data_IF_810002024938
#
_entry.id   IF_810002024938
#
_cell.length_a   1.000
_cell.length_b   1.000
_cell.length_c   1.000
_cell.angle_alpha   90.00
_cell.angle_beta   90.00
_cell.angle_gamma   90.00
#
_symmetry.space_group_name_H-M   'P 1'
#
loop_
_entity.id
_entity.type
_entity.pdbx_description
1 polymer ?
#
# COMPACT_ATOMS: atom_id res chain seq x y z
N UNK A 1 -41.43 76.79 0.63
CA UNK A 1 -40.66 76.16 -0.04
C UNK A 1 -39.76 75.83 0.62
N UNK A 2 -40.24 74.59 1.02
CA UNK A 2 -39.15 72.68 1.51
C UNK A 2 -38.49 72.11 0.68
N UNK A 3 -37.57 71.50 1.16
CA UNK A 3 -36.81 70.81 0.32
C UNK A 3 -36.31 69.45 1.04
N UNK A 4 -36.36 68.47 0.96
CA UNK A 4 -36.46 67.40 1.29
C UNK A 4 -35.12 66.89 0.83
N UNK A 5 -34.63 66.36 1.50
CA UNK A 5 -32.94 65.67 1.62
C UNK A 5 -33.36 64.22 1.65
N UNK A 6 -32.95 63.63 0.68
CA UNK A 6 -33.34 61.90 0.30
C UNK A 6 -31.90 61.75 1.13
N UNK A 7 -31.41 61.44 2.05
CA UNK A 7 -30.04 60.37 2.29
C UNK A 7 -30.29 59.26 1.44
N UNK A 8 -29.17 58.70 0.65
CA UNK A 8 -29.20 57.46 0.57
C UNK A 8 -28.30 56.66 1.15
N UNK A 9 -28.53 55.72 1.85
CA UNK A 9 -27.60 54.41 3.19
C UNK A 9 -27.39 53.68 2.07
N UNK A 10 -26.01 53.48 1.30
CA UNK A 10 -25.40 51.82 0.97
C UNK A 10 -25.33 51.36 1.70
N UNK A 11 -25.94 49.50 1.55
CA UNK A 11 -25.26 48.71 2.86
C UNK A 11 -24.44 48.35 2.13
N UNK A 12 -23.62 48.23 2.72
CA UNK A 12 -22.28 47.36 2.71
C UNK A 12 -22.38 46.32 3.10
N UNK A 13 -23.07 45.10 1.82
CA UNK A 13 -23.10 43.57 2.80
C UNK A 13 -21.54 43.27 2.25
N UNK A 14 -20.65 42.59 3.45
CA UNK A 14 -19.53 42.19 3.48
C UNK A 14 -19.88 40.75 3.57
N UNK A 15 -19.71 40.02 2.08
CA UNK A 15 -19.87 38.58 2.04
C UNK A 15 -19.05 37.76 3.15
N UNK A 16 -18.77 37.39 4.27
CA UNK A 16 -17.87 36.69 4.73
C UNK A 16 -17.45 35.23 4.33
N UNK A 17 -17.24 35.06 2.98
CA UNK A 17 -16.53 33.82 2.33
C UNK A 17 -15.84 32.98 3.60
N UNK A 18 -16.68 31.85 4.16
CA UNK A 18 -16.06 30.76 5.03
C UNK A 18 -14.89 30.46 4.16
N UNK A 19 -13.73 30.43 4.36
CA UNK A 19 -12.52 29.84 3.93
C UNK A 19 -12.89 28.14 4.82
N UNK A 20 -13.80 27.22 4.77
CA UNK A 20 -13.52 25.86 4.94
C UNK A 20 -12.28 25.42 4.71
N UNK A 21 -11.54 25.33 5.57
CA UNK A 21 -10.25 24.85 5.16
C UNK A 21 -10.77 22.90 5.44
N UNK A 22 -10.64 22.76 3.78
CA UNK A 22 -10.53 21.07 3.88
C UNK A 22 -9.88 20.21 4.40
N UNK A 23 -10.10 19.60 5.48
CA UNK A 23 -8.98 18.42 5.81
C UNK A 23 -8.55 17.48 4.68
N UNK A 24 -7.62 17.49 4.62
CA UNK A 24 -6.60 16.56 3.62
C UNK A 24 -7.36 15.06 3.90
N UNK A 25 -8.16 14.56 2.82
CA UNK A 25 -9.18 13.61 2.45
C UNK A 25 -7.86 12.66 2.43
N UNK A 26 -7.74 11.55 3.45
CA UNK A 26 -6.71 10.39 3.31
C UNK A 26 -7.28 9.08 2.78
N UNK A 27 -6.68 8.64 1.99
CA UNK A 27 -7.09 7.60 0.99
C UNK A 27 -6.69 6.38 1.97
N UNK A 28 -7.59 5.62 2.04
CA UNK A 28 -7.37 4.16 2.79
C UNK A 28 -7.90 3.01 2.48
N UNK A 29 -6.86 2.04 2.32
CA UNK A 29 -7.08 0.53 1.69
C UNK A 29 -8.36 0.03 2.75
N UNK A 30 -9.21 -0.19 1.47
CA UNK A 30 -10.25 -0.43 2.14
C UNK A 30 -10.48 -2.64 2.77
N UNK A 31 -10.90 -2.91 3.05
CA UNK A 31 -10.85 -4.49 3.31
C UNK A 31 -11.45 -5.69 2.26
N UNK A 32 -12.50 -4.47 1.35
CA UNK A 32 -12.44 -5.84 0.59
C UNK A 32 -11.92 -5.57 -1.00
N UNK A 33 -11.06 -4.49 -0.99
CA UNK A 33 -9.84 -4.31 -1.88
C UNK A 33 -8.37 -4.67 -1.63
N UNK A 34 -8.50 -4.97 -0.05
CA UNK A 34 -7.29 -5.78 0.77
C UNK A 34 -7.30 -7.35 0.67
N UNK A 35 -8.77 -7.68 0.51
CA UNK A 35 -9.09 -9.24 0.20
C UNK A 35 -9.46 -9.40 -1.29
N UNK A 36 -9.21 -8.55 -2.15
CA UNK A 36 -9.44 -8.98 -4.03
C UNK A 36 -7.68 -8.87 -3.96
N UNK A 37 -6.91 -8.06 -3.68
CA UNK A 37 -5.50 -8.08 -3.58
C UNK A 37 -5.02 -9.05 -2.90
N UNK A 38 -5.16 -9.86 -2.05
CA UNK A 38 -4.85 -11.32 -1.08
C UNK A 38 -5.42 -12.40 -2.14
N UNK A 39 -6.25 -12.32 -3.05
CA UNK A 39 -7.21 -13.27 -3.45
C UNK A 39 -6.47 -13.50 -5.29
N UNK A 40 -5.84 -12.59 -5.56
CA UNK A 40 -5.70 -12.34 -6.80
C UNK A 40 -4.16 -12.59 -6.51
N UNK A 41 -3.51 -12.70 -5.70
CA UNK A 41 -2.37 -12.67 -5.56
C UNK A 41 -1.90 -14.52 -5.10
N UNK A 42 -2.71 -14.66 -4.17
CA UNK A 42 -2.51 -16.28 -4.05
C UNK A 42 -2.92 -17.09 -5.04
N UNK A 43 -3.72 -16.65 -6.08
CA UNK A 43 -4.62 -17.14 -7.13
C UNK A 43 -3.34 -17.20 -7.92
N UNK A 44 -2.14 -16.40 -8.27
CA UNK A 44 -1.48 -16.34 -9.44
C UNK A 44 -0.34 -16.98 -8.65
N UNK A 45 0.15 -17.06 -7.34
CA UNK A 45 0.70 -17.70 -7.01
C UNK A 45 0.91 -19.17 -7.24
N UNK A 46 -0.60 -19.96 -6.99
CA UNK A 46 -0.96 -21.02 -7.05
C UNK A 46 -0.86 -21.72 -8.11
N UNK A 47 -1.12 -21.21 -9.32
CA UNK A 47 -1.34 -21.53 -10.53
C UNK A 47 0.12 -21.18 -11.29
N UNK A 48 0.79 -20.66 -10.86
CA UNK A 48 2.78 -21.07 -11.10
C UNK A 48 3.42 -22.03 -10.22
N UNK A 49 1.75 -22.73 -9.36
CA UNK A 49 2.87 -24.08 -8.57
C UNK A 49 3.50 -24.12 -7.15
N UNK A 50 3.42 -22.56 -7.09
CA UNK A 50 4.27 -22.23 -5.69
C UNK A 50 2.87 -22.02 -4.31
N UNK A 51 3.09 -22.70 -3.12
CA UNK A 51 2.50 -22.57 -1.70
C UNK A 51 3.19 -21.73 -1.44
N UNK A 52 2.06 -20.15 -0.65
CA UNK A 52 2.80 -18.91 -0.35
C UNK A 52 1.97 -18.48 0.93
N UNK A 53 2.36 -17.95 1.75
CA UNK A 53 1.20 -16.76 2.26
C UNK A 53 1.47 -15.13 2.12
N UNK A 54 0.14 -14.61 1.96
CA UNK A 54 0.44 -13.51 1.34
C UNK A 54 -0.55 -12.89 2.57
N UNK A 55 0.13 -11.52 2.77
CA UNK A 55 -0.16 -10.66 3.48
C UNK A 55 -0.41 -9.30 2.95
N UNK A 56 -1.31 -8.45 3.22
CA UNK A 56 -1.71 -7.30 2.97
C UNK A 56 -1.76 -5.96 4.59
N UNK A 57 -1.16 -5.26 4.17
CA UNK A 57 -1.08 -4.08 5.34
C UNK A 57 -1.76 -3.04 4.91
N UNK A 58 -2.47 -2.06 6.01
CA UNK A 58 -2.22 -0.53 5.81
C UNK A 58 -1.63 -0.01 5.68
N UNK A 59 -1.24 1.56 5.18
CA UNK A 59 -0.94 2.33 6.07
C UNK A 59 -0.10 2.97 7.15
N UNK A 60 -0.65 1.99 8.31
CA UNK A 60 0.15 1.81 9.45
C UNK A 60 0.73 0.16 9.49
N UNK A 61 1.01 -0.27 8.89
CA UNK A 61 1.52 -1.59 8.82
C UNK A 61 0.89 -2.70 9.52
N UNK A 62 -0.73 -2.09 10.16
CA UNK A 62 -1.74 -3.18 10.40
C UNK A 62 -2.45 -4.24 9.43
N UNK A 63 -2.13 -5.65 9.51
CA UNK A 63 -2.42 -6.67 9.38
C UNK A 63 -4.11 -6.52 8.72
N UNK A 64 -4.26 -6.53 7.45
CA UNK A 64 -5.91 -6.75 6.77
C UNK A 64 -6.34 -8.06 6.35
N UNK A 65 -5.24 -8.47 5.76
CA UNK A 65 -5.37 -10.09 5.29
C UNK A 65 -4.67 -10.93 5.27
N UNK A 66 -4.53 -11.87 5.75
CA UNK A 66 -3.34 -12.91 5.50
C UNK A 66 -4.16 -14.45 5.14
N UNK A 67 -3.50 -14.67 3.63
CA UNK A 67 -3.92 -15.63 2.98
C UNK A 67 -2.69 -16.59 3.07
N UNK A 68 -2.94 -17.85 3.69
CA UNK A 68 -1.80 -19.00 3.92
C UNK A 68 -1.80 -19.69 2.94
N UNK A 69 -1.65 -20.42 1.96
CA UNK A 69 -2.21 -22.22 1.04
C UNK A 69 -1.50 -22.96 1.98
N UNK A 70 -2.46 -24.26 1.85
CA UNK A 70 -2.19 -25.27 2.85
C UNK A 70 -0.95 -25.80 2.15
N UNK A 71 -0.09 -26.60 2.84
CA UNK A 71 1.35 -27.09 3.28
C UNK A 71 2.27 -25.99 3.08
N UNK A 72 1.99 -24.78 3.12
CA UNK A 72 2.89 -23.64 3.32
C UNK A 72 3.92 -23.73 4.68
N UNK A 73 5.08 -23.74 4.88
CA UNK A 73 5.85 -23.38 5.91
C UNK A 73 5.26 -22.24 6.51
N UNK A 74 5.25 -22.72 8.10
CA UNK A 74 4.75 -21.87 9.03
C UNK A 74 5.67 -20.81 9.11
N UNK A 75 6.92 -20.61 8.63
CA UNK A 75 8.06 -19.33 8.74
C UNK A 75 7.65 -18.48 7.75
N UNK A 76 6.87 -18.94 6.53
CA UNK A 76 6.63 -18.00 5.78
C UNK A 76 6.01 -16.87 5.78
N UNK A 77 4.37 -17.39 7.62
CA UNK A 77 3.85 -15.59 7.54
C UNK A 77 4.98 -14.73 8.30
N UNK A 78 5.54 -15.05 9.42
CA UNK A 78 6.32 -14.26 9.85
C UNK A 78 7.65 -13.62 8.51
N UNK A 79 8.15 -14.29 7.48
CA UNK A 79 8.40 -13.33 6.58
C UNK A 79 7.99 -12.86 5.82
N UNK A 80 6.56 -13.06 5.47
CA UNK A 80 5.87 -12.44 4.76
C UNK A 80 5.07 -10.80 5.52
N UNK A 81 5.38 -11.09 6.77
CA UNK A 81 5.43 -9.82 7.73
C UNK A 81 6.48 -8.71 7.58
N UNK A 82 7.49 -9.39 8.13
CA UNK A 82 8.85 -8.91 7.31
C UNK A 82 8.93 -8.01 6.43
N UNK A 83 8.73 -8.94 5.18
CA UNK A 83 8.43 -8.15 3.50
C UNK A 83 7.71 -6.87 3.61
N UNK A 84 6.43 -6.91 4.13
CA UNK A 84 5.27 -5.55 4.16
C UNK A 84 5.87 -4.99 5.38
N UNK A 85 6.58 -5.36 6.09
CA UNK A 85 7.40 -4.08 7.24
C UNK A 85 8.50 -3.34 7.00
N UNK A 86 9.03 -4.12 6.25
CA UNK A 86 10.72 -3.68 5.43
C UNK A 86 9.75 -2.63 4.26
N UNK A 87 8.26 -3.16 3.13
CA UNK A 87 8.15 -2.24 2.03
C UNK A 87 7.52 -0.67 2.98
N UNK A 88 6.95 -0.99 4.05
CA UNK A 88 6.41 0.48 4.67
C UNK A 88 7.32 1.38 5.31
N UNK A 89 8.50 1.07 5.73
CA UNK A 89 9.18 1.38 6.23
C UNK A 89 10.50 2.51 5.50
N UNK A 90 10.78 1.49 4.29
CA UNK A 90 11.44 2.27 3.35
C UNK A 90 10.81 2.78 2.06
N UNK A 91 9.40 2.83 2.32
CA UNK A 91 8.39 3.14 0.92
C UNK A 91 8.87 3.04 -0.31
N UNK A 92 9.15 1.77 -0.18
CA UNK A 92 9.73 0.80 -1.55
C UNK A 92 8.95 -0.45 -1.40
N UNK A 93 9.71 -1.42 -2.73
CA UNK A 93 9.42 -3.02 -2.52
C UNK A 93 10.96 -3.43 -1.17
N UNK A 94 10.49 -4.50 -0.94
CA UNK A 94 11.29 -5.08 -0.02
C UNK A 94 12.55 -5.96 -0.95
N UNK A 95 13.56 -5.60 -0.03
CA UNK A 95 14.31 -6.60 -0.81
C UNK A 95 15.89 -5.25 -1.08
N UNK A 96 17.02 -5.47 -1.90
CA UNK A 96 18.00 -4.79 -2.42
C UNK A 96 17.47 -3.62 -3.33
N UNK A 97 17.65 -2.37 -2.96
CA UNK A 97 17.39 -1.58 -3.64
C UNK A 97 18.16 -1.71 -5.38
N UNK A 98 18.50 -1.83 -5.24
CA UNK A 98 18.97 -2.86 -7.27
C UNK A 98 19.40 -4.20 -6.99
N UNK A 99 19.31 -4.89 -8.52
CA UNK A 99 19.88 -6.10 -8.58
C UNK A 99 21.29 -6.84 -8.14
N UNK A 100 21.15 -7.36 -7.19
CA UNK A 100 22.68 -7.87 -6.51
C UNK A 100 23.17 -8.59 -8.02
N UNK A 101 24.42 -8.11 -8.06
CA UNK A 101 25.50 -9.33 -8.84
C UNK A 101 25.21 -10.97 -8.72
N UNK A 102 25.63 -12.06 -9.74
CA UNK A 102 25.71 -12.95 -9.30
C UNK A 102 26.62 -13.62 -8.05
N UNK A 103 26.47 -14.76 -7.62
CA UNK A 103 26.96 -14.76 -6.34
C UNK A 103 26.66 -13.63 -5.23
N UNK A 104 26.36 -12.67 -5.38
CA UNK A 104 25.99 -11.86 -4.31
C UNK A 104 24.75 -12.07 -3.13
N UNK A 105 25.17 -12.29 -1.88
CA UNK A 105 24.00 -12.08 -1.17
C UNK A 105 23.38 -10.52 -0.36
N UNK A 106 22.11 -10.32 -0.33
CA UNK A 106 21.29 -9.56 0.02
C UNK A 106 22.07 -8.95 1.54
N UNK A 107 22.79 -7.65 1.57
CA UNK A 107 23.40 -7.50 3.09
C UNK A 107 22.20 -7.15 4.24
N UNK A 108 22.68 -7.73 5.66
CA UNK A 108 21.49 -7.94 6.31
C UNK A 108 20.71 -6.75 6.69
N UNK A 109 19.51 -6.90 6.83
CA UNK A 109 18.14 -5.13 7.37
C UNK A 109 19.11 -4.98 8.88
N UNK A 110 18.55 -3.58 8.69
CA UNK A 110 19.32 -2.88 9.81
C UNK A 110 18.35 -2.24 10.64
N UNK A 111 17.12 -2.20 10.06
CA UNK A 111 16.02 -1.76 11.29
C UNK A 111 15.62 -3.41 12.11
N UNK A 112 15.41 -3.38 13.25
CA UNK A 112 14.82 -4.60 13.58
C UNK A 112 12.87 -4.61 13.18
N UNK A 113 13.03 -6.16 12.80
CA UNK A 113 11.40 -6.35 12.22
C UNK A 113 11.35 -6.17 10.35
N UNK A 114 12.40 -5.59 9.97
CA UNK A 114 12.67 -5.70 8.44
C UNK A 114 13.51 -6.80 8.39
N UNK A 115 12.91 -7.09 6.53
CA UNK A 115 14.21 -7.95 6.21
C UNK A 115 14.61 -7.61 4.96
N UNK A 116 15.80 -7.84 4.21
CA UNK A 116 16.24 -7.65 2.83
C UNK A 116 16.15 -8.92 1.67
N UNK A 117 14.78 -8.98 1.49
CA UNK A 117 14.52 -10.00 0.86
C UNK A 117 13.36 -9.40 -0.09
N UNK A 118 13.12 -9.78 -1.51
CA UNK A 118 12.35 -9.43 -1.67
C UNK A 118 10.83 -10.20 -1.94
N UNK A 119 9.67 -9.56 -2.12
CA UNK A 119 8.61 -10.10 -2.63
C UNK A 119 7.06 -9.34 -1.49
N UNK A 120 7.66 -8.14 -0.61
CA UNK A 120 6.65 -6.93 -0.64
C UNK A 120 6.57 -6.04 -1.45
N UNK A 121 5.78 -5.44 -1.64
CA UNK A 121 5.22 -4.46 -2.81
C UNK A 121 4.11 -3.29 -2.42
N UNK A 122 4.46 -2.02 -2.15
CA UNK A 122 3.66 -1.12 -1.82
C UNK A 122 2.30 -1.02 -2.57
N UNK A 123 1.05 -0.99 -2.33
CA UNK A 123 -0.12 -0.64 -2.83
C UNK A 123 -0.19 1.14 -2.98
N UNK A 124 -0.18 1.61 -3.55
CA UNK A 124 -0.01 3.05 -4.32
C UNK A 124 -1.53 3.38 -4.92
N UNK A 125 -1.83 4.89 -4.52
CA UNK A 125 -3.03 5.39 -5.48
C UNK A 125 -1.99 6.55 -5.48
N UNK A 126 -1.73 6.85 -6.76
CA UNK A 126 -0.99 8.02 -7.06
C UNK A 126 0.40 7.33 -6.62
N UNK A 127 0.54 8.60 -5.99
CA UNK A 127 2.20 8.52 -5.56
C UNK A 127 2.15 8.35 -3.95
N UNK A 128 1.10 8.20 -3.43
CA UNK A 128 0.19 8.00 -1.88
C UNK A 128 0.59 6.45 -1.69
N UNK A 129 1.27 5.97 -0.79
CA UNK A 129 1.27 4.60 -0.31
C UNK A 129 0.27 4.37 0.56
N UNK A 130 -0.79 3.61 0.13
CA UNK A 130 -1.74 3.48 0.96
C UNK A 130 -1.56 1.92 1.69
N UNK A 131 -0.70 1.03 1.86
CA UNK A 131 -0.55 0.33 2.50
C UNK A 131 0.45 -1.07 1.59
N UNK A 132 0.54 -2.05 1.55
CA UNK A 132 1.30 -3.16 1.32
C UNK A 132 0.84 -4.50 0.94
N UNK A 133 1.42 -4.94 0.21
CA UNK A 133 1.33 -6.76 -0.28
C UNK A 133 2.53 -7.09 -0.05
N UNK A 134 2.26 -8.63 0.87
CA UNK A 134 3.81 -9.46 1.00
C UNK A 134 3.81 -10.70 0.23
N UNK A 135 4.50 -11.04 -0.31
CA UNK A 135 4.56 -12.79 -0.39
C UNK A 135 5.55 -13.17 0.34
N UNK A 136 5.61 -14.75 0.48
CA UNK A 136 6.57 -15.34 1.38
C UNK A 136 6.16 -16.75 0.78
N UNK A 137 7.02 -17.54 0.23
CA UNK A 137 6.84 -19.02 -0.10
C UNK A 137 7.19 -19.42 -1.31
N UNK A 138 7.74 -18.74 -2.52
CA UNK A 138 7.64 -19.27 -3.90
C UNK A 138 9.39 -19.61 -3.64
N UNK A 139 10.04 -20.04 -4.71
CA UNK A 139 11.15 -20.38 -4.64
C UNK A 139 12.34 -19.46 -5.59
N UNK A 140 12.13 -17.83 -4.87
CA UNK A 140 12.90 -16.96 -4.92
C UNK A 140 11.95 -15.58 -4.93
N UNK A 141 12.60 -14.62 -4.23
CA UNK A 141 11.77 -13.73 -3.37
C UNK A 141 11.11 -12.68 -4.82
N UNK A 142 11.72 -12.58 -5.98
CA UNK A 142 11.71 -12.07 -7.13
C UNK A 142 10.29 -12.81 -7.67
N UNK A 143 9.84 -14.36 -7.93
CA UNK A 143 8.50 -14.74 -8.06
C UNK A 143 7.22 -14.55 -6.76
N UNK A 144 8.14 -14.43 -5.82
CA UNK A 144 7.23 -13.87 -4.61
C UNK A 144 6.51 -12.54 -4.78
N UNK A 145 7.20 -11.65 -5.45
CA UNK A 145 7.12 -10.07 -5.99
C UNK A 145 6.61 -10.16 -7.50
N UNK A 146 6.85 -10.87 -8.34
CA UNK A 146 5.79 -11.28 -9.40
C UNK A 146 4.19 -11.38 -8.82
N UNK A 147 4.00 -12.12 -8.24
CA UNK A 147 2.60 -12.91 -7.89
C UNK A 147 1.84 -11.47 -7.41
N UNK A 148 2.70 -10.81 -6.68
CA UNK A 148 2.19 -9.36 -5.75
C UNK A 148 1.85 -7.99 -6.98
N UNK A 149 3.15 -8.29 -7.85
CA UNK A 149 2.68 -7.31 -8.72
C UNK A 149 1.69 -7.85 -9.64
N UNK A 150 1.44 -8.84 -10.35
CA UNK A 150 0.57 -9.03 -11.02
C UNK A 150 -1.16 -9.01 -10.59
N UNK A 151 -1.08 -8.89 -9.24
CA UNK A 151 -2.54 -8.71 -8.39
C UNK A 151 -3.01 -7.04 -8.53
N UNK A 152 -1.60 -6.51 -8.59
CA UNK A 152 -1.83 -4.65 -8.58
C UNK A 152 -2.04 -4.74 -9.88
N UNK A 153 -2.08 -4.92 -10.43
CA UNK A 153 -1.77 -4.67 -12.33
C UNK A 153 -3.61 -4.72 -12.29
N UNK A 154 -3.84 -6.10 -12.14
CA UNK A 154 -4.98 -6.87 -12.40
C UNK A 154 -5.91 -5.30 -11.65
N UNK A 155 -5.98 -5.07 -10.53
CA UNK A 155 -6.83 -4.45 -9.88
C UNK A 155 -6.27 -2.89 -10.36
N UNK A 156 -5.75 -2.40 -10.83
CA UNK A 156 -5.31 -1.22 -11.08
C UNK A 156 -6.45 -0.51 -11.40
N UNK A 157 -7.45 -0.44 -11.67
CA UNK A 157 -8.38 0.41 -12.31
C UNK A 157 -8.79 1.15 -10.76
N UNK A 158 -9.10 0.05 -9.38
CA UNK A 158 -9.35 0.29 -8.36
C UNK A 158 -8.62 1.15 -7.12
N UNK A 159 -7.11 1.26 -7.74
CA UNK A 159 -6.03 2.07 -7.43
C UNK A 159 -6.18 3.39 -7.84
N UNK A 160 -6.70 4.10 -8.06
CA UNK A 160 -6.72 5.70 -9.02
C UNK A 160 -7.29 6.32 -8.17
#
# INVERSE_FOLDING_TARGET
MTKHLTTLAAGFALSAAALQAQLPQSRVLTLDLAQQIAQETLAKCTADGFKVTVLVVDSMSAAKVMLRADGTSPSTAKVAEMKAYSTMMYNRPSGPAQPLPPGQTAPPATIPGTINAQGGVPIKVGDVTIGAVAVSGAPGGDKDAACANFALAKLADKLK
#
